data_IF_412408120760
#
_entry.id   IF_412408120760
#
_cell.length_a   1.000
_cell.length_b   1.000
_cell.length_c   1.000
_cell.angle_alpha   90.00
_cell.angle_beta   90.00
_cell.angle_gamma   90.00
#
_symmetry.space_group_name_H-M   'P 1'
#
loop_
_entity.id
_entity.type
_entity.pdbx_description
1 polymer ?
#
# COMPACT_ATOMS: atom_id res chain seq x y z
N UNK A 1 -27.79 7.50 4.26
CA UNK A 1 -27.08 7.78 2.92
C UNK A 1 -27.69 6.20 2.35
N UNK A 2 -27.45 6.32 0.76
CA UNK A 2 -27.25 4.95 0.09
C UNK A 2 -25.80 4.75 0.13
N UNK A 3 -25.70 3.43 -0.73
CA UNK A 3 -24.42 2.52 -0.02
C UNK A 3 -23.55 3.11 -1.33
N UNK A 4 -24.04 3.61 -2.08
CA UNK A 4 -22.87 4.57 -3.17
C UNK A 4 -22.47 6.07 -2.88
N UNK A 5 -23.64 6.56 -2.44
CA UNK A 5 -23.18 7.66 -1.43
C UNK A 5 -22.05 7.71 -0.78
N UNK A 6 -22.01 6.31 0.56
CA UNK A 6 -21.27 6.10 1.39
C UNK A 6 -19.76 5.60 0.89
N UNK A 7 -20.04 5.13 -0.07
CA UNK A 7 -18.44 4.66 -1.00
C UNK A 7 -17.59 5.48 -1.42
N UNK A 8 -18.72 6.89 -2.31
CA UNK A 8 -17.52 7.78 -2.77
C UNK A 8 -17.05 8.82 -1.93
N UNK A 9 -17.89 9.20 -0.28
CA UNK A 9 -16.84 9.76 0.49
C UNK A 9 -15.96 9.10 1.36
N UNK A 10 -15.89 7.57 1.09
CA UNK A 10 -14.63 7.02 2.25
C UNK A 10 -13.55 6.60 0.77
N UNK A 11 -13.94 6.85 -0.66
CA UNK A 11 -12.59 6.05 -1.49
C UNK A 11 -11.64 7.46 -1.45
N UNK A 12 -12.01 8.77 -1.48
CA UNK A 12 -11.06 9.63 -1.04
C UNK A 12 -10.26 9.20 -0.06
N UNK A 13 -10.52 9.51 1.10
CA UNK A 13 -9.83 8.84 2.76
C UNK A 13 -9.10 8.24 2.68
N UNK A 14 -9.22 6.72 1.70
CA UNK A 14 -8.74 5.61 1.71
C UNK A 14 -7.19 5.87 1.21
N UNK A 15 -7.61 6.72 -0.07
CA UNK A 15 -6.77 7.00 -1.00
C UNK A 15 -5.61 7.76 -0.50
N UNK A 16 -5.67 8.69 0.33
CA UNK A 16 -4.95 9.91 1.07
C UNK A 16 -4.32 8.74 2.39
N UNK A 17 -4.90 7.89 2.62
CA UNK A 17 -4.10 7.04 4.00
C UNK A 17 -3.24 6.38 3.38
N UNK A 18 -3.49 5.70 1.99
CA UNK A 18 -3.09 4.78 1.56
C UNK A 18 -1.25 5.54 1.26
N UNK A 19 -1.84 6.45 0.46
CA UNK A 19 -0.86 7.81 -0.08
C UNK A 19 0.17 7.88 1.67
N UNK A 20 -0.79 8.84 2.62
CA UNK A 20 0.38 8.73 3.52
C UNK A 20 1.44 7.59 4.16
N UNK A 21 0.57 6.22 4.40
CA UNK A 21 1.24 5.23 4.75
C UNK A 21 2.35 4.87 3.92
N UNK A 22 2.42 5.12 2.80
CA UNK A 22 3.24 4.53 1.20
C UNK A 22 4.36 5.99 1.85
N UNK A 23 4.16 7.02 1.70
CA UNK A 23 5.08 8.01 1.78
C UNK A 23 6.26 7.55 3.34
N UNK A 24 5.15 7.31 4.71
CA UNK A 24 5.43 6.99 5.52
C UNK A 24 6.95 5.68 5.68
N UNK A 25 6.01 4.71 4.87
CA UNK A 25 6.78 3.19 4.75
C UNK A 25 8.45 3.12 3.48
N UNK A 26 7.93 3.93 2.67
CA UNK A 26 9.01 4.27 1.34
C UNK A 26 9.91 5.40 2.26
N UNK A 27 9.58 6.47 2.72
CA UNK A 27 10.41 6.80 3.36
C UNK A 27 11.98 6.81 4.35
N UNK A 28 11.14 5.61 5.12
CA UNK A 28 12.00 4.82 6.64
C UNK A 28 12.50 3.60 5.82
N UNK A 29 12.14 3.58 4.27
CA UNK A 29 13.20 2.27 3.47
C UNK A 29 14.36 2.67 3.21
N UNK A 30 14.04 4.10 2.62
CA UNK A 30 15.02 4.90 2.26
C UNK A 30 16.32 5.23 3.33
N UNK A 31 15.54 6.14 4.62
CA UNK A 31 16.20 5.79 5.56
C UNK A 31 17.27 5.20 5.92
N UNK A 32 16.36 3.65 6.23
CA UNK A 32 17.60 2.66 6.61
C UNK A 32 18.89 1.97 5.34
N UNK A 33 18.25 2.26 4.05
CA UNK A 33 19.19 1.74 3.23
C UNK A 33 19.97 2.57 2.68
N UNK A 34 19.74 3.65 2.58
CA UNK A 34 20.61 5.15 2.03
C UNK A 34 21.57 5.80 3.19
N UNK A 35 20.68 6.01 4.01
CA UNK A 35 21.10 7.24 4.90
C UNK A 35 21.65 6.68 6.12
N UNK A 36 20.86 5.60 7.32
CA UNK A 36 21.53 5.21 8.25
C UNK A 36 22.72 4.55 8.52
N UNK A 37 22.69 3.43 7.54
CA UNK A 37 24.07 3.08 7.23
C UNK A 37 25.18 3.57 7.00
N UNK A 38 25.52 4.48 6.40
CA UNK A 38 26.46 5.83 6.25
C UNK A 38 26.85 6.49 7.36
N UNK A 39 25.71 7.26 7.91
CA UNK A 39 25.96 8.16 8.75
C UNK A 39 26.30 7.47 10.20
N UNK A 40 26.03 5.48 10.36
CA UNK A 40 26.25 5.09 11.49
C UNK A 40 27.91 5.09 11.44
N UNK A 41 28.69 4.34 9.93
CA UNK A 41 29.81 4.54 9.28
C UNK A 41 30.54 6.05 9.83
N UNK A 42 30.22 6.61 10.27
CA UNK A 42 31.00 8.10 10.50
C UNK A 42 31.08 8.24 12.02
N UNK A 43 30.23 7.92 12.91
CA UNK A 43 29.70 8.34 13.98
C UNK A 43 31.02 7.24 14.79
N UNK A 44 31.62 7.49 16.24
CA UNK A 44 32.25 7.22 17.45
C UNK A 44 31.61 6.28 17.72
N UNK A 45 32.70 5.33 18.58
CA UNK A 45 32.19 4.20 19.50
C UNK A 45 30.58 4.74 20.88
N UNK A 46 31.11 5.94 21.05
CA UNK A 46 30.18 5.98 22.44
C UNK A 46 28.78 6.91 21.76
N UNK A 47 29.15 7.86 20.52
CA UNK A 47 27.82 8.35 20.27
C UNK A 47 26.96 7.07 19.63
N UNK A 48 27.60 6.12 18.88
CA UNK A 48 26.95 5.06 18.46
C UNK A 48 25.97 4.44 19.39
N UNK A 49 26.51 4.12 20.63
CA UNK A 49 26.15 3.64 22.00
C UNK A 49 25.04 4.50 22.31
N UNK A 50 24.55 5.85 22.42
CA UNK A 50 23.70 6.69 22.48
C UNK A 50 22.67 6.25 21.43
N UNK A 51 22.88 7.06 20.39
CA UNK A 51 22.08 7.04 19.11
C UNK A 51 21.39 5.89 18.65
N UNK A 52 21.99 5.17 18.44
CA UNK A 52 21.31 3.88 18.19
C UNK A 52 19.92 3.42 18.69
N UNK A 53 20.22 2.67 20.02
CA UNK A 53 19.17 2.67 20.76
C UNK A 53 18.18 3.21 21.58
N UNK A 54 18.13 4.35 20.93
CA UNK A 54 16.83 5.27 20.56
C UNK A 54 16.32 6.20 19.59
N UNK A 55 17.32 5.92 18.68
CA UNK A 55 16.91 5.74 16.94
C UNK A 55 15.98 5.21 16.10
N UNK A 56 16.69 3.76 16.73
CA UNK A 56 16.41 2.40 15.84
C UNK A 56 14.95 1.90 16.57
N UNK A 57 14.87 1.72 17.42
CA UNK A 57 13.21 1.30 17.88
C UNK A 57 12.09 2.17 17.38
N UNK A 58 12.39 3.77 17.43
CA UNK A 58 11.54 4.58 17.01
C UNK A 58 11.42 4.51 15.55
N UNK A 59 12.44 4.19 14.69
CA UNK A 59 12.04 4.19 13.16
C UNK A 59 11.17 2.73 13.06
N UNK A 60 12.05 2.02 13.86
CA UNK A 60 11.54 0.54 13.44
C UNK A 60 9.79 0.76 13.35
N UNK A 61 9.30 0.97 14.60
CA UNK A 61 7.86 1.25 15.20
C UNK A 61 7.01 1.94 13.49
N UNK A 62 7.33 2.95 13.47
CA UNK A 62 7.05 3.97 12.40
C UNK A 62 7.49 3.34 10.91
N UNK A 63 8.06 2.25 11.03
CA UNK A 63 8.25 1.39 9.39
C UNK A 63 7.69 0.67 9.69
N UNK A 64 7.28 -0.37 10.70
CA UNK A 64 6.10 -1.78 11.11
C UNK A 64 4.75 -0.76 10.49
N UNK A 65 4.45 -0.26 11.04
CA UNK A 65 3.33 0.27 11.34
C UNK A 65 2.85 1.15 10.14
N UNK A 66 3.50 1.73 9.14
CA UNK A 66 3.85 2.31 7.81
C UNK A 66 3.28 1.37 7.03
N UNK A 67 4.23 -0.10 7.07
CA UNK A 67 4.01 -1.05 6.09
C UNK A 67 2.74 -1.64 6.26
N UNK A 68 2.05 -2.05 8.00
CA UNK A 68 0.83 -2.45 7.85
C UNK A 68 -0.39 -1.82 7.64
N UNK A 69 -0.07 -0.19 7.71
CA UNK A 69 -1.19 0.92 7.25
C UNK A 69 -1.21 0.70 5.47
N UNK A 70 -0.09 0.77 4.60
CA UNK A 70 -0.35 0.32 3.11
C UNK A 70 -0.96 -0.77 3.16
N UNK A 71 -0.89 -1.97 3.72
CA UNK A 71 -1.33 -3.23 3.51
C UNK A 71 -2.93 -3.40 3.44
N UNK A 72 -3.23 -2.66 4.98
CA UNK A 72 -4.31 -2.31 5.25
C UNK A 72 -5.54 -1.71 4.55
N UNK A 73 -5.08 -0.32 3.94
CA UNK A 73 -5.62 0.42 3.30
C UNK A 73 -5.70 0.36 1.59
N UNK A 74 -4.81 -1.06 1.41
CA UNK A 74 -4.70 -1.36 -0.10
C UNK A 74 -5.67 -2.27 -0.16
N UNK A 75 -6.10 -3.49 0.91
CA UNK A 75 -7.19 -4.03 0.80
C UNK A 75 -8.24 -3.51 1.11
N UNK A 76 -8.76 -2.19 1.65
CA UNK A 76 -9.51 -1.41 1.56
C UNK A 76 -9.88 -1.10 0.35
N UNK A 77 -9.18 -0.57 -0.40
CA UNK A 77 -8.50 0.34 -1.69
C UNK A 77 -9.39 -0.27 -2.87
N UNK A 78 -8.95 -1.68 -2.81
CA UNK A 78 -9.03 -2.94 -3.66
C UNK A 78 -10.47 -3.44 -3.72
N UNK A 79 -11.22 -3.54 -2.15
CA UNK A 79 -12.51 -3.76 -2.06
C UNK A 79 -13.51 -2.29 -2.84
N UNK A 80 -13.11 -0.85 -2.55
CA UNK A 80 -13.75 0.03 -3.10
C UNK A 80 -13.99 0.16 -4.27
N UNK A 81 -12.41 -0.07 -5.25
CA UNK A 81 -12.31 -0.05 -6.47
C UNK A 81 -12.21 -0.91 -7.31
N UNK A 82 -11.55 -1.80 -7.07
CA UNK A 82 -12.27 -3.25 -7.34
C UNK A 82 -13.34 -4.11 -7.56
N UNK A 83 -13.57 -4.07 -6.54
CA UNK A 83 -15.10 -4.90 -6.15
C UNK A 83 -16.62 -3.91 -6.30
N UNK A 84 -16.23 -2.59 -6.12
CA UNK A 84 -17.28 -1.87 -5.95
C UNK A 84 -17.35 -0.72 -7.17
N UNK A 85 -16.19 -0.48 -7.50
CA UNK A 85 -15.66 0.42 -8.79
C UNK A 85 -15.92 -0.62 -9.79
N UNK A 86 -16.25 -0.17 -10.70
CA UNK A 86 -16.02 -0.68 -11.94
C UNK A 86 -14.49 -0.02 -12.19
N UNK A 87 -13.58 -1.11 -12.01
CA UNK A 87 -12.50 -0.94 -12.92
C UNK A 87 -12.36 -0.96 -14.55
N UNK A 88 -13.45 0.38 -14.96
CA UNK A 88 -13.18 0.66 -16.12
C UNK A 88 -12.10 1.49 -16.90
N UNK A 89 -10.74 0.35 -16.52
CA UNK A 89 -9.68 1.02 -16.97
C UNK A 89 -9.69 0.53 -18.76
N UNK A 90 -10.85 1.24 -19.32
CA UNK A 90 -10.79 0.76 -20.46
C UNK A 90 -10.69 0.10 -21.64
N UNK A 91 -10.64 -1.22 -21.02
CA UNK A 91 -10.56 -2.65 -21.67
C UNK A 91 -11.79 -3.03 -21.77
N UNK A 92 -12.42 -2.44 -23.20
CA UNK A 92 -13.69 -2.95 -23.44
C UNK A 92 -13.28 -3.88 -24.35
N UNK A 93 -14.50 -5.22 -23.73
CA UNK A 93 -14.06 -6.90 -23.80
C UNK A 93 -13.69 -6.75 -25.89
N UNK A 94 -12.63 -7.37 -25.66
CA UNK A 94 -12.15 -7.65 -26.96
C UNK A 94 -12.21 -9.61 -26.30
N UNK A 95 -12.49 -10.45 -27.37
CA UNK A 95 -13.18 -11.51 -27.07
C UNK A 95 -11.97 -12.76 -27.00
N UNK A 96 -11.60 -12.35 -25.36
CA UNK A 96 -10.58 -13.35 -25.65
C UNK A 96 -9.60 -13.13 -24.25
N UNK A 97 -9.85 -11.86 -23.47
CA UNK A 97 -9.23 -11.13 -22.25
C UNK A 97 -9.31 -11.68 -21.57
N UNK A 98 -8.33 -12.47 -20.81
CA UNK A 98 -8.23 -13.65 -19.46
C UNK A 98 -8.44 -12.24 -18.19
N UNK A 99 -9.17 -11.21 -18.60
CA UNK A 99 -9.52 -10.62 -17.16
C UNK A 99 -10.77 -9.74 -17.07
N UNK A 100 -11.74 -9.52 -18.23
CA UNK A 100 -12.75 -9.38 -18.18
C UNK A 100 -13.57 -10.10 -19.54
N UNK A 101 -15.30 -10.13 -18.97
CA UNK A 101 -16.00 -11.12 -19.62
C UNK A 101 -16.22 -9.77 -20.93
N UNK A 102 -17.06 -10.67 -21.72
CA UNK A 102 -17.80 -9.74 -23.00
C UNK A 102 -18.41 -8.90 -22.84
N UNK A 103 -19.21 -8.67 -21.49
CA UNK A 103 -19.86 -7.63 -20.98
C UNK A 103 -19.18 -6.59 -20.20
N UNK A 104 -18.00 -7.06 -20.78
CA UNK A 104 -17.28 -5.58 -19.45
C UNK A 104 -17.06 -5.93 -17.98
N UNK A 105 -17.17 -7.23 -17.26
CA UNK A 105 -17.15 -6.97 -15.97
C UNK A 105 -16.16 -8.12 -15.68
N UNK A 106 -15.42 -7.54 -14.53
CA UNK A 106 -14.28 -8.39 -14.12
C UNK A 106 -14.49 -10.02 -14.05
N UNK A 107 -14.22 -10.62 -14.50
CA UNK A 107 -14.36 -12.44 -14.38
C UNK A 107 -13.91 -12.76 -12.90
N UNK A 108 -14.11 -14.16 -12.79
CA UNK A 108 -13.77 -14.27 -11.41
C UNK A 108 -11.73 -14.22 -11.27
N UNK A 109 -11.60 -15.03 -12.39
CA UNK A 109 -10.34 -15.40 -12.27
C UNK A 109 -9.10 -14.27 -11.93
N UNK A 110 -9.98 -12.55 -12.39
CA UNK A 110 -8.92 -11.53 -12.25
C UNK A 110 -9.22 -11.42 -10.78
N UNK A 111 -10.66 -11.38 -9.71
CA UNK A 111 -10.69 -11.67 -8.64
C UNK A 111 -9.38 -12.31 -7.73
N UNK A 112 -9.66 -13.63 -8.40
CA UNK A 112 -8.68 -14.78 -7.48
C UNK A 112 -7.14 -13.89 -7.56
N UNK A 113 -6.71 -13.88 -8.69
CA UNK A 113 -5.30 -13.46 -9.85
C UNK A 113 -4.98 -12.19 -8.72
N UNK A 114 -5.65 -11.09 -8.47
CA UNK A 114 -5.42 -10.02 -7.68
C UNK A 114 -5.59 -10.63 -5.86
N UNK A 115 -6.29 -10.80 -5.49
CA UNK A 115 -6.70 -11.48 -4.43
C UNK A 115 -5.46 -12.17 -4.10
N UNK A 116 -4.38 -13.04 -4.49
CA UNK A 116 -3.63 -13.88 -4.31
C UNK A 116 -2.38 -12.92 -4.36
N UNK A 117 -1.94 -12.41 -5.28
CA UNK A 117 -0.92 -11.18 -5.43
C UNK A 117 -1.05 -10.62 -4.69
N UNK A 118 -2.04 -9.98 -3.79
CA UNK A 118 -1.78 -8.78 -2.93
C UNK A 118 -1.97 -9.79 -1.40
N UNK A 119 -2.45 -10.93 -1.34
CA UNK A 119 -1.58 -11.75 -0.05
C UNK A 119 -0.15 -12.05 -0.04
N UNK A 120 0.58 -12.15 -0.97
CA UNK A 120 1.67 -12.79 -1.47
C UNK A 120 2.59 -11.45 -1.14
N UNK A 121 2.39 -10.17 -0.47
CA UNK A 121 3.02 -8.79 -0.57
C UNK A 121 2.67 -8.56 0.69
#
# INVERSE_FOLDING_TARGET
MDYNHFLSLINPIAKWLHIIAGVTWIGLLYFFNFINGHVAATMDGDTKKKVVPELMPRTLYWFRWGAAWTWVTGVVLLYIIFWNGSLGMGMTGEDGSMMADSDGTINIWSHIMVGVTFLAV
#
